data_IF_008632203872
#
_entry.id   IF_008632203872
#
_cell.length_a   1.000
_cell.length_b   1.000
_cell.length_c   1.000
_cell.angle_alpha   90.00
_cell.angle_beta   90.00
_cell.angle_gamma   90.00
#
_symmetry.space_group_name_H-M   'P 1'
#
loop_
_entity.id
_entity.type
_entity.pdbx_description
1 polymer ?
#
# COMPACT_ATOMS: atom_id res chain seq x y z
N UNK A 1 2.21 -28.45 9.94
CA UNK A 1 1.57 -28.83 8.87
C UNK A 1 2.73 -29.68 7.95
N UNK A 2 2.38 -30.48 7.20
CA UNK A 2 3.38 -31.34 6.44
C UNK A 2 4.01 -30.38 5.01
N UNK A 3 5.48 -30.44 4.58
CA UNK A 3 5.99 -30.12 4.22
C UNK A 3 5.18 -29.12 2.58
N UNK A 4 5.14 -28.29 1.64
CA UNK A 4 3.91 -28.23 0.50
C UNK A 4 5.48 -29.25 -0.43
N UNK A 5 4.59 -29.25 -1.47
CA UNK A 5 5.49 -30.23 -2.21
C UNK A 5 5.22 -29.78 -3.55
N UNK A 6 4.21 -28.92 -3.75
CA UNK A 6 3.74 -28.34 -5.11
C UNK A 6 4.61 -27.00 -5.29
N UNK A 7 5.80 -26.59 -4.37
CA UNK A 7 6.37 -25.52 -4.48
C UNK A 7 7.84 -26.15 -4.15
N UNK A 8 8.66 -25.03 -5.33
CA UNK A 8 10.15 -25.52 -5.09
C UNK A 8 10.53 -24.48 -4.57
N UNK A 9 10.68 -23.06 -4.95
CA UNK A 9 10.96 -21.50 -4.76
C UNK A 9 10.29 -20.82 -4.23
N UNK A 10 10.84 -19.97 -3.63
CA UNK A 10 10.14 -18.91 -2.63
C UNK A 10 11.03 -17.45 -2.74
N UNK A 11 9.92 -16.22 -2.81
CA UNK A 11 10.93 -15.13 -3.00
C UNK A 11 10.27 -14.44 -1.55
N UNK A 12 11.22 -14.22 -0.82
CA UNK A 12 11.09 -13.45 0.34
C UNK A 12 11.42 -11.93 0.18
N UNK A 13 10.77 -11.35 0.29
CA UNK A 13 10.63 -9.54 0.53
C UNK A 13 10.82 -8.79 1.57
N UNK A 14 11.93 -8.39 1.92
CA UNK A 14 12.60 -7.67 3.09
C UNK A 14 11.44 -6.67 3.30
N UNK A 15 12.20 -5.59 4.34
CA UNK A 15 12.07 -4.74 4.85
C UNK A 15 12.28 -3.01 4.19
N UNK A 16 13.35 -3.63 3.92
CA UNK A 16 14.61 -2.10 3.77
C UNK A 16 15.10 -1.76 4.85
N UNK A 17 15.91 -0.60 4.51
CA UNK A 17 16.29 -0.05 5.69
C UNK A 17 15.24 0.00 6.95
N UNK A 18 15.86 0.12 7.95
CA UNK A 18 14.75 0.54 9.46
C UNK A 18 14.40 1.89 9.83
N UNK A 19 13.24 1.90 9.39
CA UNK A 19 12.62 3.17 9.52
C UNK A 19 12.20 3.48 11.27
N UNK A 20 12.05 5.06 11.64
CA UNK A 20 11.44 4.97 13.08
C UNK A 20 9.95 4.63 13.27
N UNK A 21 9.48 4.26 13.79
CA UNK A 21 7.98 3.42 13.61
C UNK A 21 8.01 1.84 13.38
N UNK A 22 9.19 1.59 12.54
CA UNK A 22 9.10 -0.18 12.57
C UNK A 22 10.11 -0.40 12.91
N UNK A 23 9.17 -1.93 13.64
CA UNK A 23 10.16 -2.72 14.36
C UNK A 23 11.74 -3.32 13.48
N UNK A 24 13.01 -3.21 14.60
CA UNK A 24 14.29 -4.17 13.82
C UNK A 24 13.99 -5.33 13.49
N UNK A 25 13.03 -6.10 14.15
CA UNK A 25 12.73 -7.72 14.66
C UNK A 25 12.55 -8.16 13.06
N UNK A 26 12.37 -7.00 12.16
CA UNK A 26 12.01 -7.72 10.38
C UNK A 26 13.21 -8.14 9.81
N UNK A 27 14.18 -7.68 10.11
CA UNK A 27 15.75 -8.21 9.78
C UNK A 27 15.68 -9.69 10.28
N UNK A 28 15.66 -9.58 11.67
CA UNK A 28 15.70 -11.15 12.05
C UNK A 28 14.46 -12.34 11.91
N UNK A 29 13.32 -12.08 11.18
CA UNK A 29 11.98 -12.57 11.25
C UNK A 29 12.72 -12.53 9.60
N UNK A 30 12.73 -12.15 9.07
CA UNK A 30 13.20 -12.58 7.15
C UNK A 30 14.22 -13.40 7.71
N UNK A 31 15.25 -13.28 8.08
CA UNK A 31 16.24 -14.32 8.20
C UNK A 31 16.10 -15.58 9.02
N UNK A 32 15.48 -15.52 10.09
CA UNK A 32 14.70 -17.41 10.19
C UNK A 32 14.28 -17.30 9.55
N UNK A 33 13.16 -16.73 8.09
CA UNK A 33 12.23 -17.29 7.60
C UNK A 33 13.39 -18.01 6.25
N UNK A 34 14.50 -16.88 6.07
CA UNK A 34 15.10 -18.12 5.25
C UNK A 34 15.77 -18.98 5.53
N UNK A 35 16.27 -18.99 6.72
CA UNK A 35 17.04 -20.34 7.37
C UNK A 35 15.82 -21.66 7.55
N UNK A 36 14.88 -21.25 7.92
CA UNK A 36 14.15 -22.26 8.05
C UNK A 36 13.22 -23.08 6.41
N UNK A 37 12.77 -22.36 5.90
CA UNK A 37 12.86 -22.48 4.47
C UNK A 37 13.88 -23.29 3.82
N UNK A 38 15.23 -22.68 3.83
CA UNK A 38 16.43 -23.99 3.36
C UNK A 38 16.24 -24.82 3.83
N UNK A 39 16.17 -24.91 5.42
CA UNK A 39 16.15 -26.26 5.94
C UNK A 39 15.21 -27.37 5.47
N UNK A 40 13.84 -27.05 5.17
CA UNK A 40 12.79 -27.62 4.32
C UNK A 40 13.06 -28.00 2.79
N UNK A 41 14.37 -27.55 2.40
CA UNK A 41 14.79 -27.83 0.74
C UNK A 41 14.34 -27.02 0.19
N UNK A 42 13.43 -25.85 0.14
CA UNK A 42 13.05 -24.78 -0.75
C UNK A 42 14.21 -23.84 -1.37
N UNK A 43 14.35 -23.19 -2.45
CA UNK A 43 15.36 -22.53 -3.09
C UNK A 43 14.70 -21.38 -2.77
N UNK A 44 15.69 -20.22 -1.92
CA UNK A 44 15.68 -18.85 -1.64
C UNK A 44 15.91 -18.23 -2.40
N UNK A 45 15.10 -17.06 -2.71
CA UNK A 45 15.69 -16.06 -3.22
C UNK A 45 15.25 -14.76 -2.53
N UNK A 46 15.92 -13.74 -2.20
CA UNK A 46 16.07 -12.82 -1.29
C UNK A 46 15.85 -11.53 -2.00
N UNK A 47 15.21 -10.44 -1.61
CA UNK A 47 15.24 -9.21 -2.03
C UNK A 47 15.45 -8.31 -1.20
N UNK A 48 16.25 -7.61 -0.58
CA UNK A 48 16.26 -6.61 0.19
C UNK A 48 17.00 -4.62 0.13
N UNK A 49 16.71 -3.92 0.17
CA UNK A 49 17.42 -2.69 -0.11
C UNK A 49 18.34 -2.34 0.91
N UNK A 50 18.37 -3.10 2.21
CA UNK A 50 19.47 -2.51 3.21
C UNK A 50 20.44 -3.36 2.83
N UNK A 51 21.87 -2.97 2.08
CA UNK A 51 22.92 -3.91 2.12
C UNK A 51 23.80 -3.86 3.55
N UNK A 52 23.55 -3.40 4.58
CA UNK A 52 24.05 -3.45 5.97
C UNK A 52 23.09 -4.38 6.82
N UNK A 53 22.44 -5.46 6.63
CA UNK A 53 22.14 -6.22 7.40
C UNK A 53 22.10 -8.06 6.93
N UNK A 54 22.31 -8.45 8.30
CA UNK A 54 22.15 -9.79 8.51
C UNK A 54 21.60 -11.01 7.26
N UNK A 55 20.25 -10.24 6.89
CA UNK A 55 19.35 -10.73 5.71
C UNK A 55 20.02 -10.94 4.55
N UNK A 56 20.64 -10.07 4.27
CA UNK A 56 21.44 -9.78 2.97
C UNK A 56 22.77 -10.55 2.90
N UNK A 57 23.25 -11.39 4.33
CA UNK A 57 24.11 -12.32 3.75
C UNK A 57 24.16 -13.46 2.56
N UNK A 58 25.83 -13.46 1.85
CA UNK A 58 25.11 -14.11 0.91
C UNK A 58 25.00 -14.84 1.12
N UNK A 59 25.34 -15.73 1.94
CA UNK A 59 25.50 -17.44 2.51
C UNK A 59 23.95 -18.09 2.45
N UNK A 60 22.99 -17.00 2.91
CA UNK A 60 21.96 -17.57 3.72
C UNK A 60 20.84 -17.81 2.69
N UNK A 61 20.47 -16.88 1.46
CA UNK A 61 19.89 -17.10 0.71
C UNK A 61 20.46 -18.19 -1.27
N UNK A 62 19.58 -18.67 -2.04
CA UNK A 62 20.38 -19.48 -3.28
C UNK A 62 20.54 -18.06 -3.80
N UNK A 63 19.80 -16.58 -3.95
CA UNK A 63 19.73 -16.23 -4.80
C UNK A 63 19.56 -14.42 -3.65
N UNK A 64 20.38 -13.40 -3.82
CA UNK A 64 20.43 -12.33 -2.69
C UNK A 64 20.29 -10.85 -3.85
N UNK A 65 19.39 -10.40 -3.78
CA UNK A 65 19.16 -8.90 -4.53
C UNK A 65 19.44 -7.47 -3.50
N UNK A 66 19.97 -6.94 -4.04
CA UNK A 66 20.05 -5.70 -2.49
C UNK A 66 19.84 -4.74 -3.47
N UNK A 67 18.52 -4.39 -4.31
CA UNK A 67 17.72 -3.70 -4.86
C UNK A 67 16.34 -2.96 -3.92
N UNK A 68 16.50 -1.55 -4.91
CA UNK A 68 14.94 -0.60 -4.25
C UNK A 68 13.90 -2.39 -4.17
N UNK A 69 13.07 -1.98 -3.11
CA UNK A 69 12.12 -2.78 -3.10
C UNK A 69 10.72 -2.37 -3.63
N UNK A 70 10.69 -1.78 -5.19
CA UNK A 70 9.54 -1.34 -5.91
C UNK A 70 9.07 -2.50 -6.68
N UNK A 71 7.71 -2.41 -7.02
CA UNK A 71 6.93 -3.33 -7.73
C UNK A 71 7.59 -3.50 -9.07
N UNK A 72 8.24 -2.12 -9.93
CA UNK A 72 8.88 -2.39 -10.99
C UNK A 72 10.02 -3.28 -11.30
N UNK A 73 10.98 -3.09 -9.90
CA UNK A 73 12.28 -3.51 -9.71
C UNK A 73 12.11 -5.51 -9.37
N UNK A 74 10.88 -5.40 -8.60
CA UNK A 74 10.60 -7.09 -7.84
C UNK A 74 9.79 -7.94 -8.99
N UNK A 75 8.97 -7.31 -9.89
CA UNK A 75 8.63 -7.88 -11.05
C UNK A 75 9.52 -8.45 -12.22
N UNK A 76 10.92 -7.78 -12.09
CA UNK A 76 11.93 -8.08 -13.01
C UNK A 76 12.53 -9.19 -12.22
N UNK A 77 13.12 -9.01 -10.80
CA UNK A 77 13.21 -10.84 -10.09
C UNK A 77 12.12 -11.38 -10.16
N UNK A 78 11.00 -11.34 -10.31
CA UNK A 78 10.34 -12.36 -10.41
C UNK A 78 10.49 -13.01 -12.01
N UNK A 79 10.48 -11.99 -13.02
CA UNK A 79 10.73 -12.71 -14.50
C UNK A 79 11.74 -13.29 -14.75
N UNK A 80 12.86 -12.90 -14.22
CA UNK A 80 14.12 -13.54 -13.98
C UNK A 80 14.25 -14.97 -13.28
N UNK A 81 13.67 -15.18 -11.96
CA UNK A 81 13.67 -16.10 -10.87
C UNK A 81 13.01 -16.96 -11.03
N UNK A 82 11.52 -16.87 -11.94
CA UNK A 82 10.54 -17.56 -11.95
C UNK A 82 10.01 -18.41 -10.48
N UNK A 83 10.07 -17.84 -9.42
CA UNK A 83 9.82 -18.00 -7.87
C UNK A 83 8.11 -19.29 -8.11
N UNK A 84 8.23 -19.76 -7.43
CA UNK A 84 6.85 -20.57 -7.28
C UNK A 84 5.74 -20.12 -6.23
N UNK A 85 6.51 -18.95 -5.23
CA UNK A 85 5.82 -18.12 -4.12
C UNK A 85 6.53 -17.22 -4.06
N UNK A 86 5.42 -15.79 -3.75
CA UNK A 86 6.18 -14.87 -2.33
C UNK A 86 5.93 -14.85 -1.21
N UNK A 87 6.93 -14.83 -0.53
CA UNK A 87 6.24 -14.23 1.00
C UNK A 87 6.80 -13.36 0.90
N UNK A 88 5.98 -12.34 1.86
CA UNK A 88 6.05 -10.69 2.03
C UNK A 88 5.47 -10.42 3.43
N UNK A 89 5.39 -11.16 4.32
CA UNK A 89 4.85 -11.10 5.57
C UNK A 89 5.83 -10.85 6.90
N UNK A 90 7.29 -11.01 5.89
CA UNK A 90 8.46 -10.84 6.59
C UNK A 90 9.17 -9.60 6.72
N UNK A 91 8.69 -8.61 5.79
CA UNK A 91 8.75 -7.23 5.45
C UNK A 91 8.62 -6.07 5.79
N UNK A 92 7.75 -6.23 6.24
CA UNK A 92 6.58 -4.98 7.21
C UNK A 92 6.12 -4.95 5.72
N UNK A 93 5.32 -3.50 6.05
CA UNK A 93 4.29 -2.75 5.24
C UNK A 93 5.29 -2.30 3.67
N UNK A 94 6.44 -2.45 3.92
CA UNK A 94 6.94 -1.93 2.77
C UNK A 94 6.43 -3.64 1.39
N UNK A 95 7.18 -4.41 2.42
CA UNK A 95 7.50 -5.84 1.10
C UNK A 95 5.08 -6.05 0.86
N UNK A 96 4.39 -5.80 2.34
CA UNK A 96 3.16 -5.68 1.60
C UNK A 96 2.74 -4.93 1.01
N UNK A 97 2.75 -3.83 0.52
CA UNK A 97 2.43 -2.83 -0.31
C UNK A 97 3.24 -3.00 -1.57
N UNK A 98 3.82 -3.63 -1.75
CA UNK A 98 4.76 -4.40 -3.05
C UNK A 98 4.00 -5.33 -3.44
N UNK A 99 3.87 -6.35 -2.84
CA UNK A 99 3.10 -7.57 -3.00
C UNK A 99 1.85 -7.27 -3.80
N UNK A 100 1.18 -6.29 -3.02
CA UNK A 100 -0.36 -5.65 -3.67
C UNK A 100 -0.17 -5.05 -4.86
N UNK A 101 0.86 -4.27 -4.92
CA UNK A 101 1.30 -3.69 -6.03
C UNK A 101 1.23 -4.72 -7.42
N UNK A 102 2.10 -5.76 -7.09
CA UNK A 102 2.73 -6.69 -7.99
C UNK A 102 1.18 -7.41 -8.35
N UNK A 103 0.35 -7.78 -7.48
CA UNK A 103 -0.89 -8.31 -7.45
C UNK A 103 -2.08 -7.54 -8.49
N UNK A 104 -1.61 -6.05 -8.32
CA UNK A 104 -2.38 -5.56 -8.93
C UNK A 104 -2.37 -5.02 -10.19
N UNK A 105 -0.24 -5.05 -10.28
CA UNK A 105 -0.28 -5.11 -11.55
C UNK A 105 -0.37 -6.35 -13.02
N UNK A 106 -1.03 -7.91 -12.16
CA UNK A 106 -0.99 -9.25 -12.60
C UNK A 106 0.41 -9.83 -12.78
N UNK A 107 1.22 -8.98 -12.05
CA UNK A 107 2.61 -10.08 -12.55
C UNK A 107 2.67 -10.81 -11.72
N UNK A 108 2.28 -11.30 -10.49
CA UNK A 108 1.91 -12.48 -10.09
C UNK A 108 0.84 -13.52 -10.19
N UNK A 109 -0.24 -13.50 -11.19
CA UNK A 109 -1.11 -14.05 -11.98
C UNK A 109 0.16 -14.21 -13.06
N UNK A 110 0.45 -13.45 -14.15
CA UNK A 110 1.55 -13.59 -15.32
C UNK A 110 2.65 -14.82 -15.35
N UNK A 111 3.08 -14.74 -14.24
CA UNK A 111 4.13 -15.80 -13.90
C UNK A 111 3.63 -17.19 -13.11
N UNK A 112 2.72 -17.04 -12.69
CA UNK A 112 2.02 -18.14 -11.58
C UNK A 112 2.33 -18.32 -10.68
N UNK A 113 3.08 -16.87 -9.91
CA UNK A 113 4.10 -16.96 -8.26
C UNK A 113 2.44 -16.84 -7.21
N UNK A 114 2.44 -17.48 -6.38
CA UNK A 114 1.55 -17.80 -5.22
C UNK A 114 1.81 -17.09 -4.34
N UNK A 115 1.36 -15.95 -3.77
CA UNK A 115 1.46 -15.59 -2.35
C UNK A 115 1.07 -16.19 -1.12
N UNK A 116 2.13 -16.61 -0.60
CA UNK A 116 2.10 -17.37 1.20
C UNK A 116 2.27 -16.37 2.10
N UNK A 117 1.77 -16.97 3.67
CA UNK A 117 1.97 -16.18 4.29
C UNK A 117 0.58 -15.98 4.25
N UNK A 118 0.03 -14.91 4.03
CA UNK A 118 -0.94 -14.27 3.88
C UNK A 118 -1.96 -13.71 2.51
N UNK A 119 -3.03 -13.81 2.29
CA UNK A 119 -3.58 -13.34 0.58
C UNK A 119 -3.53 -12.16 0.71
N UNK A 120 -3.51 -11.91 -0.85
CA UNK A 120 -3.98 -10.13 -1.03
C UNK A 120 -4.90 -9.77 -0.06
N UNK A 121 -6.17 -10.28 0.03
CA UNK A 121 -7.17 -10.01 0.72
C UNK A 121 -7.27 -9.90 2.02
N UNK A 122 -6.72 -11.01 2.83
CA UNK A 122 -6.46 -10.83 3.74
C UNK A 122 -5.22 -9.70 4.70
N UNK A 123 -4.71 -9.32 3.55
CA UNK A 123 -3.62 -8.10 3.89
C UNK A 123 -4.89 -6.90 3.79
N UNK A 124 -5.20 -6.81 2.42
CA UNK A 124 -6.25 -5.87 2.47
C UNK A 124 -7.23 -5.57 3.78
N UNK A 125 -7.43 -6.47 4.08
CA UNK A 125 -8.60 -6.26 5.62
C UNK A 125 -7.97 -6.11 6.54
N UNK A 126 -6.82 -6.68 6.82
CA UNK A 126 -6.31 -6.08 8.36
C UNK A 126 -5.44 -4.86 7.91
N UNK A 127 -4.84 -4.16 7.00
CA UNK A 127 -4.37 -2.82 6.58
C UNK A 127 -5.34 -1.68 6.53
N UNK A 128 -6.60 -2.31 5.86
CA UNK A 128 -7.82 -1.10 5.47
C UNK A 128 -8.69 -1.14 6.82
N UNK A 129 -8.42 -0.15 7.75
CA UNK A 129 -9.65 -0.22 8.72
C UNK A 129 -11.17 -0.41 8.72
N UNK A 130 -11.46 0.53 7.34
CA UNK A 130 -12.88 0.27 7.51
C UNK A 130 -13.27 -1.31 7.14
N UNK A 131 -12.45 -2.07 6.10
CA UNK A 131 -12.47 -3.45 5.81
C UNK A 131 -12.49 -4.49 6.95
N UNK A 132 -11.43 -3.98 7.82
CA UNK A 132 -11.36 -4.73 9.26
C UNK A 132 -12.70 -4.72 10.25
N UNK A 133 -13.15 -3.08 9.93
CA UNK A 133 -14.06 -2.97 10.69
C UNK A 133 -15.35 -3.66 10.50
N UNK A 134 -15.37 -3.84 8.82
CA UNK A 134 -16.97 -4.50 8.49
C UNK A 134 -16.44 -6.03 8.43
N UNK A 135 -15.10 -6.58 8.71
CA UNK A 135 -15.13 -7.90 9.07
C UNK A 135 -15.29 -8.30 10.23
N UNK A 136 -15.24 -7.24 11.12
CA UNK A 136 -15.60 -7.75 12.67
C UNK A 136 -16.95 -7.31 13.23
N UNK A 137 -17.49 -6.55 12.38
CA UNK A 137 -19.40 -6.45 12.53
C UNK A 137 -20.12 -7.62 11.81
N UNK A 138 -19.73 -8.61 10.87
CA UNK A 138 -19.67 -8.76 9.61
C UNK A 138 -20.19 -10.46 11.18
N UNK A 139 -18.91 -10.99 11.78
CA UNK A 139 -18.44 -12.03 12.89
C UNK A 139 -19.13 -11.60 13.88
N UNK A 140 -19.79 -10.59 14.24
CA UNK A 140 -21.07 -10.24 15.48
C UNK A 140 -19.88 -9.79 16.74
N UNK A 141 -18.76 -9.16 16.20
CA UNK A 141 -17.31 -8.35 17.09
C UNK A 141 -18.16 -6.74 16.68
N UNK A 142 -17.93 -6.36 18.35
CA UNK A 142 -18.25 -4.63 18.33
C UNK A 142 -16.70 -3.83 18.30
N UNK A 143 -17.11 -3.38 17.66
CA UNK A 143 -16.00 -2.03 17.54
C UNK A 143 -16.52 -0.48 18.02
N UNK A 144 -15.18 0.08 18.22
CA UNK A 144 -15.78 1.46 19.09
C UNK A 144 -16.56 2.23 17.76
N UNK A 145 -17.65 3.17 18.35
CA UNK A 145 -18.13 4.32 16.94
C UNK A 145 -17.11 4.66 16.36
N UNK A 146 -17.05 4.72 14.86
CA UNK A 146 -15.91 5.27 14.37
C UNK A 146 -16.63 5.94 13.29
N UNK A 147 -16.24 6.95 12.40
CA UNK A 147 -16.61 7.21 10.92
C UNK A 147 -14.81 7.49 10.35
N UNK A 148 -15.22 7.45 9.05
CA UNK A 148 -13.95 7.45 8.11
C UNK A 148 -14.14 9.16 7.30
N UNK A 149 -13.48 10.14 7.41
CA UNK A 149 -13.53 11.50 6.95
C UNK A 149 -12.43 11.12 6.15
N UNK A 150 -12.68 11.25 4.59
CA UNK A 150 -11.96 11.22 3.12
C UNK A 150 -12.26 12.15 2.03
N UNK A 151 -11.77 12.34 1.34
CA UNK A 151 -12.44 13.09 -0.22
C UNK A 151 -12.50 11.75 -1.34
N UNK A 152 -12.54 10.55 -0.88
CA UNK A 152 -12.37 9.60 -2.07
C UNK A 152 -12.94 9.59 -2.73
N UNK A 153 -14.72 10.33 -2.72
CA UNK A 153 -15.44 9.87 -3.98
C UNK A 153 -14.99 11.32 -4.59
N UNK A 154 -14.72 12.27 -4.21
CA UNK A 154 -14.52 13.42 -4.62
C UNK A 154 -13.43 13.21 -5.56
N UNK A 155 -12.35 12.68 -5.07
CA UNK A 155 -11.06 12.31 -6.20
C UNK A 155 -11.41 10.84 -7.15
N UNK A 156 -12.20 10.64 -6.77
CA UNK A 156 -13.05 9.22 -7.89
C UNK A 156 -13.24 10.17 -8.88
N UNK A 157 -14.04 11.24 -8.34
CA UNK A 157 -14.93 11.78 -9.79
C UNK A 157 -14.25 12.78 -10.36
N UNK A 158 -13.08 13.30 -9.77
CA UNK A 158 -11.77 14.12 -10.62
C UNK A 158 -11.18 13.33 -11.57
N UNK A 159 -11.03 12.06 -10.93
CA UNK A 159 -10.31 10.46 -12.23
C UNK A 159 -10.79 10.67 -12.66
N UNK A 160 -12.57 10.03 -12.82
CA UNK A 160 -13.24 9.87 -13.93
C UNK A 160 -13.45 10.89 -15.10
N UNK A 161 -13.48 12.52 -14.46
CA UNK A 161 -13.54 13.38 -15.41
C UNK A 161 -12.60 13.27 -16.80
N UNK A 162 -10.98 13.58 -15.46
CA UNK A 162 -9.84 13.09 -16.33
C UNK A 162 -9.47 12.57 -17.84
N UNK A 163 -9.99 11.32 -17.20
CA UNK A 163 -10.22 9.50 -18.07
C UNK A 163 -11.35 10.04 -19.48
N UNK A 164 -12.35 10.73 -19.01
CA UNK A 164 -13.55 10.84 -20.05
C UNK A 164 -12.85 12.08 -21.00
N UNK A 165 -12.08 12.67 -20.83
CA UNK A 165 -11.33 13.91 -21.40
C UNK A 165 -10.55 13.48 -22.24
N UNK A 166 -9.68 12.61 -21.50
CA UNK A 166 -8.99 12.11 -22.71
C UNK A 166 -9.27 10.75 -23.65
N UNK A 167 -10.37 9.77 -22.98
CA UNK A 167 -10.85 9.37 -24.14
C UNK A 167 -11.63 9.88 -25.13
N UNK A 168 -12.36 11.08 -24.82
CA UNK A 168 -12.98 12.18 -25.74
C UNK A 168 -11.95 12.55 -27.10
N UNK A 169 -10.59 13.13 -26.54
CA UNK A 169 -9.41 13.58 -27.60
C UNK A 169 -9.28 12.37 -28.12
N UNK A 170 -9.27 10.95 -27.55
CA UNK A 170 -9.15 9.95 -28.45
C UNK A 170 -9.90 9.30 -29.36
N UNK A 171 -11.23 10.06 -29.47
CA UNK A 171 -12.09 9.36 -30.07
C UNK A 171 -12.09 10.45 -31.03
N UNK A 172 -11.40 11.85 -31.14
CA UNK A 172 -11.59 12.70 -32.18
C UNK A 172 -11.14 12.49 -33.52
N UNK A 173 -11.94 12.72 -34.63
CA UNK A 173 -10.95 12.33 -36.06
C UNK A 173 -10.04 13.22 -36.53
N UNK A 174 -9.32 13.50 -35.80
CA UNK A 174 -7.95 14.56 -36.24
C UNK A 174 -6.51 13.64 -36.03
N UNK A 175 -5.59 14.18 -36.79
CA UNK A 175 -4.51 13.30 -36.75
C UNK A 175 -3.71 13.25 -35.71
N UNK A 176 -2.79 12.27 -35.82
CA UNK A 176 -1.96 11.55 -34.17
C UNK A 176 -1.22 12.86 -33.80
N UNK A 177 -0.52 13.96 -34.54
CA UNK A 177 -0.21 14.99 -34.41
C UNK A 177 -0.73 16.19 -33.22
N UNK A 178 -1.94 16.21 -34.19
CA UNK A 178 -3.31 17.49 -33.46
C UNK A 178 -3.76 16.42 -31.87
N UNK A 179 -4.05 15.32 -32.18
CA UNK A 179 -4.10 14.66 -30.54
C UNK A 179 -2.91 14.98 -29.80
N UNK A 180 -1.76 14.48 -29.99
CA UNK A 180 -1.14 15.00 -29.18
C UNK A 180 -0.90 16.15 -28.44
N UNK A 181 -0.85 17.21 -29.07
CA UNK A 181 -1.08 18.62 -28.80
C UNK A 181 -2.07 18.74 -28.14
N UNK A 182 -3.31 18.39 -28.50
CA UNK A 182 -4.72 18.35 -27.73
C UNK A 182 -4.66 17.91 -26.14
N UNK A 183 -3.87 16.62 -26.34
CA UNK A 183 -3.50 15.63 -24.69
C UNK A 183 -2.75 16.95 -24.05
N UNK A 184 -1.71 17.63 -24.48
CA UNK A 184 -0.24 18.06 -24.00
C UNK A 184 -1.40 19.50 -23.45
N UNK A 185 -1.86 20.11 -23.86
CA UNK A 185 -2.91 21.73 -23.67
C UNK A 185 -3.33 21.06 -22.68
N UNK A 186 -4.57 19.50 -22.89
CA UNK A 186 -5.45 19.61 -21.88
C UNK A 186 -4.84 19.00 -20.23
N UNK A 187 -3.74 18.40 -20.28
CA UNK A 187 -3.06 17.72 -19.27
C UNK A 187 -2.08 18.61 -18.52
N UNK A 188 -1.79 19.91 -19.38
CA UNK A 188 -0.78 21.37 -18.88
C UNK A 188 -1.95 22.11 -17.91
N UNK A 189 -3.17 22.01 -18.53
CA UNK A 189 -4.35 23.12 -17.78
C UNK A 189 -4.97 21.58 -16.88
N UNK A 190 -4.95 21.03 -16.72
CA UNK A 190 -5.20 19.88 -15.32
C UNK A 190 -4.29 19.76 -14.36
N UNK A 191 -3.18 19.98 -14.78
CA UNK A 191 -1.77 19.63 -13.86
C UNK A 191 -2.00 21.75 -12.93
N UNK A 192 -2.32 22.68 -13.50
CA UNK A 192 -2.37 23.99 -13.37
C UNK A 192 -3.75 23.60 -12.13
N UNK A 193 -4.48 22.97 -12.59
CA UNK A 193 -5.76 23.32 -11.51
C UNK A 193 -5.49 21.92 -10.45
N UNK A 194 -4.34 21.62 -10.14
CA UNK A 194 -4.18 20.56 -8.94
C UNK A 194 -4.24 21.28 -7.54
N UNK A 195 -3.69 22.27 -7.48
CA UNK A 195 -3.74 22.88 -6.19
C UNK A 195 -5.14 23.14 -5.69
N UNK A 196 -5.96 23.36 -6.16
CA UNK A 196 -7.40 23.96 -6.46
C UNK A 196 -8.40 22.55 -5.83
N UNK A 197 -7.72 21.56 -6.74
CA UNK A 197 -8.64 20.48 -6.84
C UNK A 197 -8.14 19.79 -5.05
N UNK A 198 -6.96 19.91 -4.88
CA UNK A 198 -6.21 19.41 -3.45
C UNK A 198 -7.16 20.72 -2.25
N UNK A 199 -7.09 21.80 -2.68
CA UNK A 199 -7.74 22.54 -1.59
C UNK A 199 -9.69 22.14 -1.47
N UNK A 200 -10.29 21.85 -2.25
CA UNK A 200 -11.41 20.83 -2.42
C UNK A 200 -11.77 19.72 -1.52
N UNK A 201 -10.69 19.16 -1.97
CA UNK A 201 -10.58 17.75 -1.44
C UNK A 201 -10.04 17.76 0.26
N UNK A 202 -9.68 18.94 0.46
CA UNK A 202 -9.35 18.95 1.92
C UNK A 202 -10.95 19.47 2.60
N UNK A 203 -11.26 20.65 2.08
CA UNK A 203 -12.83 21.22 2.42
C UNK A 203 -13.49 19.52 2.48
N UNK A 204 -13.84 19.30 1.47
CA UNK A 204 -14.56 17.86 2.06
C UNK A 204 -14.70 17.00 2.77
N UNK A 205 -13.09 16.56 2.96
CA UNK A 205 -12.40 15.55 4.04
C UNK A 205 -13.00 16.42 5.52
N UNK A 206 -12.44 18.13 5.42
CA UNK A 206 -13.28 18.25 6.58
C UNK A 206 -14.63 18.70 6.98
N UNK A 207 -15.27 18.74 6.10
CA UNK A 207 -16.86 18.39 6.30
C UNK A 207 -17.46 17.32 6.46
N UNK A 208 -16.48 16.33 6.33
CA UNK A 208 -17.05 14.75 6.66
C UNK A 208 -16.54 14.76 8.26
N UNK A 209 -15.12 15.26 8.46
CA UNK A 209 -14.89 15.06 9.89
C UNK A 209 -15.97 15.35 10.94
N UNK A 210 -16.24 16.67 10.51
CA UNK A 210 -17.33 17.93 11.37
C UNK A 210 -18.53 17.02 11.51
N UNK A 211 -19.00 16.29 10.75
CA UNK A 211 -20.53 15.10 10.85
C UNK A 211 -20.12 14.63 11.30
N UNK A 212 -19.04 13.37 11.84
CA UNK A 212 -18.54 12.85 12.60
C UNK A 212 -18.45 12.83 13.64
N UNK A 213 -17.92 14.30 14.24
CA UNK A 213 -17.75 14.71 15.31
C UNK A 213 -19.12 15.18 16.02
N UNK A 214 -20.14 15.38 15.21
CA UNK A 214 -21.62 15.57 15.38
C UNK A 214 -21.89 14.22 16.12
N UNK A 215 -21.97 13.29 15.03
CA UNK A 215 -22.29 11.79 15.72
C UNK A 215 -21.58 11.21 16.88
N UNK A 216 -20.50 11.03 17.12
CA UNK A 216 -19.86 10.29 18.02
C UNK A 216 -19.18 10.85 19.07
N UNK A 217 -19.17 12.81 19.11
CA UNK A 217 -19.26 13.26 20.54
C UNK A 217 -17.49 13.72 20.57
N UNK A 218 -17.01 14.19 21.81
CA UNK A 218 -15.72 14.27 22.65
C UNK A 218 -15.71 13.43 23.60
N UNK A 219 -14.43 13.25 23.90
CA UNK A 219 -13.41 13.28 23.54
C UNK A 219 -13.57 11.76 22.06
N UNK A 220 -12.75 12.27 21.05
CA UNK A 220 -12.81 11.99 19.73
C UNK A 220 -11.00 11.71 19.54
N UNK A 221 -10.56 10.51 19.26
CA UNK A 221 -9.66 10.12 18.55
C UNK A 221 -9.63 9.78 17.07
N UNK A 222 -8.69 11.03 16.49
CA UNK A 222 -8.12 11.24 14.87
C UNK A 222 -6.88 10.27 15.27
N UNK A 223 -7.39 9.57 13.73
CA UNK A 223 -6.39 8.48 13.22
C UNK A 223 -5.89 8.74 11.81
N UNK A 224 -5.19 9.05 10.67
CA UNK A 224 -4.80 8.81 9.36
C UNK A 224 -4.60 7.82 9.07
N UNK A 225 -5.41 7.11 8.02
CA UNK A 225 -5.23 5.59 7.71
C UNK A 225 -3.80 5.09 7.48
N UNK A 226 -2.33 5.98 6.73
CA UNK A 226 -1.67 5.24 6.46
C UNK A 226 -0.48 5.87 7.16
N UNK A 227 -0.04 6.42 7.79
CA UNK A 227 0.64 6.45 9.08
C UNK A 227 1.50 5.65 9.60
N UNK A 228 2.71 6.07 9.89
CA UNK A 228 3.61 5.25 10.71
C UNK A 228 3.84 6.19 11.75
N UNK A 229 4.18 5.64 12.96
CA UNK A 229 4.60 6.32 14.01
C UNK A 229 3.44 7.13 14.79
N UNK A 230 2.76 7.38 14.52
CA UNK A 230 1.28 8.56 14.96
C UNK A 230 0.99 9.81 14.56
N UNK A 231 2.08 10.02 13.44
CA UNK A 231 2.03 10.95 12.89
C UNK A 231 0.43 11.69 12.00
N UNK A 232 0.11 12.86 12.61
CA UNK A 232 -1.02 13.57 12.19
C UNK A 232 -1.85 13.05 12.89
N UNK A 233 -1.93 11.84 14.15
CA UNK A 233 -3.32 11.63 14.74
C UNK A 233 -3.06 12.42 16.13
N UNK A 234 -4.59 11.82 16.88
CA UNK A 234 -4.43 12.60 18.38
C UNK A 234 -5.39 12.29 18.96
N UNK A 235 -5.33 12.54 20.07
CA UNK A 235 -6.72 12.62 20.86
C UNK A 235 -7.49 14.07 21.20
N UNK A 236 -8.74 14.33 20.84
CA UNK A 236 -8.98 15.70 20.57
C UNK A 236 -10.06 15.60 21.89
N UNK A 237 -10.52 16.64 22.78
CA UNK A 237 -11.00 17.10 24.18
C UNK A 237 -12.20 18.12 23.55
N UNK A 238 -11.43 19.50 22.51
CA UNK A 238 -13.18 19.97 22.41
C UNK A 238 -12.74 20.19 20.60
N UNK A 239 -13.57 21.42 20.51
CA UNK A 239 -13.50 21.37 18.48
C UNK A 239 -11.98 22.14 18.18
N UNK A 240 -11.45 23.15 18.72
CA UNK A 240 -10.35 23.28 18.47
C UNK A 240 -9.32 22.48 18.15
N UNK A 241 -9.25 21.45 19.17
CA UNK A 241 -7.87 20.63 19.32
C UNK A 241 -8.12 19.78 17.92
N UNK A 242 -9.78 19.46 17.56
CA UNK A 242 -10.16 18.48 16.61
C UNK A 242 -9.77 19.04 15.53
N UNK A 243 -10.09 19.92 14.88
CA UNK A 243 -9.83 21.00 13.58
C UNK A 243 -8.50 20.88 13.42
N UNK A 244 -7.57 21.13 14.70
CA UNK A 244 -6.56 21.46 13.94
C UNK A 244 -5.62 20.18 14.30
N UNK A 245 -5.97 18.69 14.63
CA UNK A 245 -5.31 17.58 14.57
C UNK A 245 -6.25 17.29 13.11
N UNK A 246 -7.25 17.37 12.71
CA UNK A 246 -7.46 16.40 11.49
C UNK A 246 -7.27 17.18 10.39
N UNK A 247 -6.77 18.44 10.50
CA UNK A 247 -6.45 19.41 9.33
C UNK A 247 -4.75 19.06 9.15
N UNK A 248 -4.24 18.11 10.39
CA UNK A 248 -2.54 17.68 10.35
C UNK A 248 -2.77 16.36 9.98
N UNK A 249 -3.93 15.81 10.16
CA UNK A 249 -3.80 14.60 9.70
C UNK A 249 -4.49 13.99 8.15
N UNK A 250 -4.71 15.43 7.43
CA UNK A 250 -5.23 15.29 6.26
C UNK A 250 -3.78 16.35 5.02
N UNK A 251 -3.14 16.19 5.90
CA UNK A 251 -1.80 16.94 5.20
C UNK A 251 -0.93 15.67 5.26
N UNK A 252 -1.03 15.04 6.08
CA UNK A 252 0.33 13.32 6.71
C UNK A 252 -0.25 12.57 5.06
#
# INVERSE_FOLDING_TARGET
MPKRTDISSILIVGAGPIIIGQACEFDYSGTQACKALKEEGYRIILVNSNPATIMTDPELADATYVEPITPEIVAKIIEKERPDAILPTMGGQTALNCALSLQAMGVLEKYGVQMIGATAEAIDKAEDRQLFREAMTKIGLESPASRLANASDLKRKHKAQYQEEIAHIDAMAVDPSEKAKLKAEFEAKWAAGESERRKRCQEYALGEALMALAEIGLPAIIRPSFTMGGTGGGIAYNREEFLDIVERGLDA
#
